data_IF_885277936977
#
_entry.id   IF_885277936977
#
_cell.length_a   1.000
_cell.length_b   1.000
_cell.length_c   1.000
_cell.angle_alpha   90.00
_cell.angle_beta   90.00
_cell.angle_gamma   90.00
#
_symmetry.space_group_name_H-M   'P 1'
#
loop_
_entity.id
_entity.type
_entity.pdbx_description
1 polymer ?
#
# COMPACT_ATOMS: atom_id res chain seq x y z
N UNK A 1 -25.47 2.50 17.21
CA UNK A 1 -24.38 2.35 16.77
C UNK A 1 -23.50 3.22 16.16
N UNK A 2 -22.96 4.13 16.43
CA UNK A 2 -22.03 5.16 16.03
C UNK A 2 -20.79 4.66 15.55
N UNK A 3 -20.85 4.30 14.47
CA UNK A 3 -19.29 3.99 13.90
C UNK A 3 -18.25 5.51 14.14
N UNK A 4 -17.84 5.30 14.90
CA UNK A 4 -16.81 6.47 14.64
C UNK A 4 -15.75 6.23 13.23
N UNK A 5 -16.29 7.67 12.42
CA UNK A 5 -15.24 7.78 11.67
C UNK A 5 -13.95 7.97 11.79
N UNK A 6 -13.55 6.74 11.90
CA UNK A 6 -11.50 7.52 12.39
C UNK A 6 -11.28 8.50 10.82
N UNK A 7 -10.95 9.60 11.86
CA UNK A 7 -10.68 11.08 11.00
C UNK A 7 -9.21 10.77 10.51
N UNK A 8 -9.16 11.15 9.14
CA UNK A 8 -7.15 11.05 8.69
C UNK A 8 -6.03 11.17 9.67
N UNK A 9 -6.65 12.18 10.30
CA UNK A 9 -5.53 12.94 11.79
C UNK A 9 -5.36 11.49 12.72
N UNK A 10 -6.57 10.73 12.97
CA UNK A 10 -6.72 9.81 14.00
C UNK A 10 -5.58 8.41 13.56
N UNK A 11 -5.74 8.25 12.20
CA UNK A 11 -5.34 7.20 11.25
C UNK A 11 -3.74 7.50 11.44
N UNK A 12 -3.40 8.73 11.17
CA UNK A 12 -1.56 8.95 11.15
C UNK A 12 -1.65 8.75 12.73
N UNK A 13 -1.81 9.72 13.99
CA UNK A 13 -1.30 8.96 15.53
C UNK A 13 -1.11 7.88 15.40
N UNK A 14 -2.43 6.77 15.40
CA UNK A 14 -2.60 5.02 14.88
C UNK A 14 -1.26 4.53 14.64
N UNK A 15 -1.43 4.60 13.51
CA UNK A 15 -0.16 4.24 12.89
C UNK A 15 1.32 4.90 13.26
N UNK A 16 1.24 6.10 13.59
CA UNK A 16 2.31 6.32 14.34
C UNK A 16 2.93 5.36 15.60
N UNK A 17 1.70 5.44 16.53
CA UNK A 17 2.23 4.48 17.76
C UNK A 17 2.19 2.79 17.12
N UNK A 18 1.77 2.33 16.10
CA UNK A 18 1.94 1.19 15.86
C UNK A 18 3.17 0.94 15.24
N UNK A 19 3.85 2.14 14.36
CA UNK A 19 5.37 2.21 14.30
C UNK A 19 6.41 2.13 15.24
N UNK A 20 5.68 3.03 16.14
CA UNK A 20 6.95 3.05 17.46
C UNK A 20 7.47 1.74 18.18
N UNK A 21 5.99 0.99 18.25
CA UNK A 21 5.61 -0.22 19.16
C UNK A 21 6.51 -1.02 18.26
N UNK A 22 7.33 -1.34 17.40
CA UNK A 22 7.26 -2.22 16.33
C UNK A 22 8.54 -1.70 15.62
N UNK A 23 9.43 -1.00 16.10
CA UNK A 23 10.66 -0.34 15.48
C UNK A 23 11.27 -0.85 15.00
N UNK A 24 11.37 -2.31 15.29
CA UNK A 24 12.60 -3.49 14.99
C UNK A 24 11.84 -4.38 14.13
N UNK A 25 10.44 -3.97 13.54
CA UNK A 25 10.00 -5.21 12.51
C UNK A 25 9.84 -4.35 11.62
N UNK A 26 10.18 -5.45 10.49
CA UNK A 26 10.41 -4.98 8.63
C UNK A 26 8.51 -4.71 8.61
N UNK A 27 8.05 -3.57 8.69
CA UNK A 27 6.50 -3.23 8.08
C UNK A 27 6.11 -2.79 6.59
N UNK A 28 5.28 -3.95 6.17
CA UNK A 28 4.81 -3.41 4.93
C UNK A 28 2.93 -2.73 5.12
N UNK A 29 3.08 -1.68 5.02
CA UNK A 29 1.35 -1.13 4.56
C UNK A 29 0.76 -1.23 3.25
N UNK A 30 -0.09 -1.94 3.20
CA UNK A 30 -0.42 -2.11 2.13
C UNK A 30 -2.04 -1.87 2.39
N UNK A 31 -2.41 -1.02 0.92
CA UNK A 31 -3.91 -0.99 0.48
C UNK A 31 -3.84 -0.65 -1.00
N UNK A 32 -5.77 -0.43 -1.35
CA UNK A 32 -5.78 -0.47 -2.27
C UNK A 32 -5.44 1.54 -3.05
N UNK A 33 -6.02 1.58 -4.32
CA UNK A 33 -6.01 3.35 -4.57
C UNK A 33 -7.16 3.85 -3.93
N UNK A 34 -7.10 5.02 -3.42
CA UNK A 34 -7.49 5.57 -2.49
C UNK A 34 -7.93 5.57 -1.29
N UNK A 35 -6.48 4.84 -0.48
CA UNK A 35 -6.89 4.32 0.36
C UNK A 35 -6.01 5.98 1.24
N UNK A 36 -5.37 6.53 0.80
CA UNK A 36 -4.31 7.75 1.24
C UNK A 36 -3.47 7.63 1.52
N UNK A 37 -2.69 6.34 1.10
CA UNK A 37 -1.34 6.47 1.35
C UNK A 37 -0.57 7.02 1.15
N UNK A 38 -0.69 8.00 -0.11
CA UNK A 38 0.20 8.96 -0.04
C UNK A 38 -0.02 10.48 0.88
N UNK A 39 -1.11 10.46 1.39
CA UNK A 39 -1.26 11.44 2.43
C UNK A 39 -0.71 10.90 4.15
N UNK A 40 -0.83 9.81 3.94
CA UNK A 40 -0.08 9.13 5.30
C UNK A 40 1.20 9.42 5.30
N UNK A 41 1.65 8.73 4.21
CA UNK A 41 3.57 8.75 4.08
C UNK A 41 4.07 9.87 4.17
N UNK A 42 3.62 11.55 3.71
CA UNK A 42 3.62 12.65 4.22
C UNK A 42 3.45 13.14 5.43
N UNK A 43 2.47 12.66 6.21
CA UNK A 43 2.31 12.80 7.49
C UNK A 43 3.43 11.89 8.83
N UNK A 44 3.96 11.08 7.63
CA UNK A 44 4.72 9.70 8.92
C UNK A 44 5.88 9.76 8.85
N UNK A 45 6.45 10.41 9.27
CA UNK A 45 8.06 10.45 9.22
C UNK A 45 8.74 9.41 8.99
N UNK A 46 9.81 8.58 8.27
CA UNK A 46 10.59 7.31 8.00
C UNK A 46 9.61 6.40 7.43
N UNK A 47 8.82 7.07 7.17
CA UNK A 47 7.56 6.51 6.10
C UNK A 47 8.43 6.26 5.04
N UNK A 48 7.91 5.12 3.87
CA UNK A 48 8.01 5.22 2.37
C UNK A 48 7.74 5.01 1.62
N UNK A 49 6.90 5.54 0.12
CA UNK A 49 6.41 5.43 -0.81
C UNK A 49 7.06 4.42 -1.56
N UNK A 50 6.49 3.63 -2.09
CA UNK A 50 6.94 1.96 -2.54
C UNK A 50 7.37 2.40 -4.44
N UNK A 51 6.64 3.16 -4.99
CA UNK A 51 6.70 4.29 -5.99
C UNK A 51 8.42 4.64 -6.13
N UNK A 52 8.48 5.36 -4.83
CA UNK A 52 9.23 6.77 -5.25
C UNK A 52 10.38 5.48 -4.65
N UNK A 53 10.69 4.27 -4.00
CA UNK A 53 11.67 3.74 -3.33
C UNK A 53 12.21 3.26 -4.55
N UNK A 54 11.08 2.24 -5.29
CA UNK A 54 11.29 1.46 -6.48
C UNK A 54 11.70 2.36 -7.86
N UNK A 55 11.02 3.24 -8.24
CA UNK A 55 11.77 4.13 -9.44
C UNK A 55 13.47 3.67 -9.72
N UNK A 56 13.53 4.55 -8.21
CA UNK A 56 15.36 5.07 -8.37
C UNK A 56 16.12 3.71 -8.80
N UNK A 57 15.79 2.59 -8.22
CA UNK A 57 16.13 1.17 -8.62
C UNK A 57 16.11 0.80 -9.33
N UNK A 58 15.38 1.17 -10.88
CA UNK A 58 14.94 0.61 -12.31
C UNK A 58 15.66 1.46 -13.05
N UNK A 59 16.00 0.12 -13.84
CA UNK A 59 17.38 0.63 -14.66
C UNK A 59 15.95 0.90 -16.02
N UNK A 60 17.15 2.14 -16.73
CA UNK A 60 16.13 3.12 -17.91
C UNK A 60 15.85 1.72 -18.69
N UNK A 61 15.78 0.73 -18.89
CA UNK A 61 15.32 -0.58 -19.63
C UNK A 61 13.70 -1.43 -18.73
N UNK A 62 14.05 -0.97 -17.28
CA UNK A 62 13.24 -1.42 -16.74
C UNK A 62 11.76 -0.63 -16.55
N UNK A 63 12.31 1.07 -16.61
CA UNK A 63 11.28 1.86 -16.71
C UNK A 63 10.35 1.85 -17.76
N UNK A 64 11.20 1.99 -18.67
CA UNK A 64 11.01 2.19 -20.12
C UNK A 64 9.15 0.85 -20.33
N UNK A 65 9.93 -0.56 -19.53
CA UNK A 65 8.86 -1.60 -19.78
C UNK A 65 7.79 -1.15 -18.54
N UNK A 66 7.41 -0.94 -17.92
CA UNK A 66 6.73 -0.66 -16.73
C UNK A 66 6.04 0.68 -16.82
N UNK A 67 6.49 1.38 -17.96
CA UNK A 67 5.97 2.89 -17.69
C UNK A 67 5.20 3.48 -19.49
N UNK A 68 4.77 1.96 -19.41
CA UNK A 68 3.73 1.91 -20.97
C UNK A 68 2.31 2.40 -21.32
N UNK A 69 2.29 2.75 -22.08
CA UNK A 69 0.50 3.07 -22.25
C UNK A 69 0.17 3.01 -23.31
N UNK A 70 -0.85 1.56 -23.41
CA UNK A 70 -1.52 1.48 -22.15
C UNK A 70 -1.09 0.28 -20.87
N UNK A 71 -1.64 0.47 -19.38
CA UNK A 71 -1.36 -0.44 -19.06
C UNK A 71 -1.89 -1.86 -19.43
N UNK A 72 -0.81 -2.80 -19.05
CA UNK A 72 -1.18 -4.21 -18.90
C UNK A 72 -1.20 -5.21 -18.10
N UNK A 73 -1.64 -6.03 -17.82
CA UNK A 73 -1.75 -6.98 -16.65
C UNK A 73 -0.15 -7.60 -16.36
N UNK A 74 0.61 -7.87 -17.79
CA UNK A 74 2.07 -7.97 -17.72
C UNK A 74 2.71 -7.45 -16.96
N UNK A 75 2.60 -5.87 -17.97
CA UNK A 75 3.22 -4.72 -16.88
C UNK A 75 3.22 -4.44 -15.38
N UNK A 76 1.89 -4.99 -15.08
CA UNK A 76 2.05 -5.32 -13.43
C UNK A 76 2.41 -6.50 -13.02
N UNK A 77 2.19 -7.33 -13.31
CA UNK A 77 3.15 -8.37 -13.18
C UNK A 77 4.67 -8.53 -12.93
N UNK A 78 4.52 -7.74 -14.29
CA UNK A 78 6.39 -7.50 -14.45
C UNK A 78 6.88 -6.22 -13.33
N UNK A 79 6.10 -5.22 -12.96
CA UNK A 79 6.44 -4.20 -11.77
C UNK A 79 6.36 -4.89 -10.37
N UNK A 80 5.58 -5.76 -10.33
CA UNK A 80 5.29 -6.41 -9.05
C UNK A 80 6.57 -7.10 -9.10
N UNK A 81 7.27 -8.20 -9.67
CA UNK A 81 8.30 -8.72 -9.80
C UNK A 81 9.93 -7.96 -9.40
N UNK A 82 9.60 -6.67 -10.43
CA UNK A 82 10.74 -6.07 -10.07
C UNK A 82 10.85 -5.34 -8.55
N UNK A 83 9.92 -5.02 -8.03
CA UNK A 83 9.39 -4.33 -6.49
C UNK A 83 9.82 -5.79 -5.22
N UNK A 84 9.66 -6.72 -5.64
CA UNK A 84 9.43 -8.01 -4.86
C UNK A 84 11.40 -8.21 -4.87
N UNK A 85 11.81 -8.07 -5.93
CA UNK A 85 13.32 -8.34 -6.62
C UNK A 85 14.61 -7.17 -6.00
N UNK A 86 14.30 -6.16 -5.62
CA UNK A 86 14.99 -5.15 -5.45
C UNK A 86 14.02 -4.07 -4.67
N UNK A 87 13.37 -4.61 -4.02
CA UNK A 87 12.85 -3.20 -2.24
C UNK A 87 13.02 -4.49 -1.49
N UNK A 88 13.59 -4.20 -0.56
CA UNK A 88 13.73 -4.87 0.59
C UNK A 88 13.17 -3.72 2.03
N UNK A 89 12.11 -4.20 2.50
CA UNK A 89 11.78 -3.35 3.67
C UNK A 89 12.68 -3.71 4.74
N UNK A 90 13.22 -2.43 5.27
CA UNK A 90 13.63 -2.45 6.70
C UNK A 90 13.24 -2.16 7.69
N UNK A 91 13.60 -2.14 8.96
CA UNK A 91 13.20 -2.07 10.46
C UNK A 91 13.21 -0.40 10.73
N UNK A 92 12.44 0.07 11.08
CA UNK A 92 11.89 1.35 11.30
C UNK A 92 11.70 2.14 10.25
N UNK A 93 11.35 1.25 8.56
CA UNK A 93 11.01 2.29 7.69
C UNK A 93 10.01 1.46 7.11
N UNK A 94 8.45 1.82 7.26
CA UNK A 94 7.40 1.50 7.40
C UNK A 94 7.42 1.32 5.79
N UNK A 95 7.05 1.01 4.21
CA UNK A 95 6.71 1.20 3.18
C UNK A 95 5.57 0.72 3.10
N UNK A 96 4.85 1.94 2.16
CA UNK A 96 3.04 2.07 1.63
C UNK A 96 3.30 1.54 0.06
N UNK A 97 2.29 0.68 0.30
CA UNK A 97 2.25 0.14 -1.22
C UNK A 97 1.03 -0.38 -1.70
N UNK A 98 0.91 -1.00 -2.78
CA UNK A 98 0.04 -1.85 -3.59
C UNK A 98 0.33 -3.81 -3.21
N UNK A 99 1.61 -3.51 -3.47
CA UNK A 99 1.96 -4.91 -3.12
C UNK A 99 2.60 -5.51 -1.73
N UNK A 100 2.02 -6.77 -1.38
CA UNK A 100 2.36 -7.70 -0.29
C UNK A 100 3.67 -8.21 -0.66
N UNK A 101 4.85 -7.38 0.25
CA UNK A 101 6.09 -7.89 0.36
C UNK A 101 6.50 -8.72 1.57
N UNK A 102 8.08 -9.75 1.68
CA UNK A 102 8.29 -10.07 2.29
C UNK A 102 8.52 -8.94 3.73
N UNK A 103 7.74 -8.86 5.13
CA UNK A 103 8.07 -8.28 6.25
C UNK A 103 7.63 -8.95 7.47
N UNK A 104 7.71 -8.32 8.16
CA UNK A 104 7.71 -9.19 9.74
C UNK A 104 6.42 -8.40 10.23
N UNK A 105 5.55 -7.45 9.93
CA UNK A 105 4.04 -7.06 10.34
C UNK A 105 3.54 -6.17 8.86
N UNK A 106 2.24 -6.87 8.38
CA UNK A 106 1.37 -6.31 7.46
C UNK A 106 0.35 -5.43 8.23
N UNK A 107 0.26 -3.87 7.78
CA UNK A 107 -1.19 -3.16 8.28
C UNK A 107 -1.14 -2.78 6.93
N UNK A 108 -3.08 -3.68 6.47
CA UNK A 108 -3.82 -3.75 5.64
C UNK A 108 -5.09 -2.16 6.02
N UNK A 109 -4.72 -1.48 4.90
CA UNK A 109 -6.09 -0.91 5.39
C UNK A 109 -6.72 -0.83 4.03
N UNK A 110 -8.28 -1.41 4.71
CA UNK A 110 -9.34 -1.81 4.29
C UNK A 110 -10.59 -0.66 4.01
N UNK A 111 -10.29 -0.26 2.85
CA UNK A 111 -11.75 0.76 2.16
C UNK A 111 -12.81 0.05 2.10
N UNK A 112 -13.72 0.78 2.71
CA UNK A 112 -15.07 -0.23 2.52
C UNK A 112 -15.65 0.88 1.37
N UNK A 113 -16.62 -0.26 0.41
CA UNK A 113 -16.89 0.38 -1.00
C UNK A 113 -17.51 1.65 -0.80
N UNK A 114 -18.82 2.04 0.40
CA UNK A 114 -19.12 3.13 -0.20
C UNK A 114 -17.73 4.11 -0.28
N UNK A 115 -16.85 4.64 0.23
CA UNK A 115 -15.63 5.31 0.69
C UNK A 115 -15.07 5.26 -0.65
N UNK A 116 -14.71 4.10 -1.08
CA UNK A 116 -14.20 3.77 -2.18
C UNK A 116 -14.92 4.34 -3.36
N UNK A 117 -16.07 4.12 -3.50
CA UNK A 117 -16.74 4.49 -4.45
C UNK A 117 -16.70 6.21 -4.94
N UNK A 118 -16.93 7.08 -3.52
CA UNK A 118 -16.79 8.24 -3.45
C UNK A 118 -15.58 8.88 -3.75
N UNK A 119 -14.42 8.37 -3.07
CA UNK A 119 -13.34 9.14 -3.47
C UNK A 119 -12.66 8.14 -5.03
N UNK A 120 -13.12 7.32 -5.61
CA UNK A 120 -12.79 6.90 -6.78
C UNK A 120 -13.36 7.71 -7.83
N UNK A 121 -14.69 8.32 -7.57
CA UNK A 121 -15.08 9.07 -8.63
C UNK A 121 -14.58 10.63 -8.30
N UNK A 122 -14.36 10.88 -6.95
CA UNK A 122 -13.81 13.02 -6.77
C UNK A 122 -12.27 12.35 -7.72
N UNK A 123 -11.51 10.97 -7.44
CA UNK A 123 -10.04 11.33 -8.50
C UNK A 123 -10.12 9.86 -9.93
N UNK A 124 -11.49 10.56 -10.61
CA UNK A 124 -11.64 10.01 -11.91
C UNK A 124 -11.31 8.99 -12.03
N UNK A 125 -11.05 7.59 -11.28
CA UNK A 125 -10.09 6.64 -11.08
C UNK A 125 -11.40 5.24 -11.30
N UNK A 126 -11.27 4.17 -11.87
CA UNK A 126 -12.21 3.03 -11.84
C UNK A 126 -12.61 2.24 -10.94
N UNK A 127 -13.98 2.30 -10.35
CA UNK A 127 -13.75 1.78 -8.96
C UNK A 127 -13.79 0.61 -9.08
N UNK A 128 -14.24 -0.25 -9.71
CA UNK A 128 -13.56 -1.71 -10.16
C UNK A 128 -12.81 -2.42 -9.99
N UNK A 129 -11.55 -1.31 -10.89
CA UNK A 129 -10.46 -1.49 -11.02
C UNK A 129 -9.69 -1.28 -9.51
N UNK A 130 -10.17 -0.52 -8.74
CA UNK A 130 -9.55 -0.31 -7.64
C UNK A 130 -9.90 -1.49 -6.41
N UNK A 131 -11.74 -1.78 -7.10
CA UNK A 131 -11.79 -3.26 -5.68
C UNK A 131 -11.62 -4.59 -6.22
N UNK A 132 -10.92 -4.61 -7.26
CA UNK A 132 -10.38 -5.56 -7.72
C UNK A 132 -8.98 -5.67 -7.47
N UNK A 133 -8.10 -4.53 -6.93
CA UNK A 133 -6.83 -4.52 -6.42
C UNK A 133 -6.69 -4.90 -5.02
N UNK A 134 -8.44 -3.99 -4.36
CA UNK A 134 -8.56 -4.41 -2.85
C UNK A 134 -8.83 -6.28 -2.73
N UNK A 135 -9.09 -6.69 -3.70
CA UNK A 135 -9.28 -8.61 -3.72
C UNK A 135 -7.99 -9.11 -4.02
N UNK A 136 -7.47 -8.56 -4.68
CA UNK A 136 -5.93 -9.35 -4.69
C UNK A 136 -4.88 -8.64 -3.72
N UNK A 137 -5.12 -7.70 -3.16
CA UNK A 137 -4.30 -7.61 -1.62
C UNK A 137 -4.62 -8.65 -0.87
N UNK A 138 -6.07 -8.89 -0.69
CA UNK A 138 -6.44 -9.90 0.34
C UNK A 138 -6.61 -11.30 0.13
N UNK A 139 -5.90 -11.36 -0.83
CA UNK A 139 -5.53 -12.65 -1.32
C UNK A 139 -4.31 -13.07 -1.41
N UNK A 140 -3.34 -12.17 -1.61
CA UNK A 140 -1.93 -12.18 -1.38
C UNK A 140 -1.60 -11.93 0.55
N UNK A 141 -2.07 -11.33 0.96
CA UNK A 141 -2.10 -11.36 2.59
C UNK A 141 -2.82 -12.55 3.00
N UNK A 142 -3.88 -13.52 2.74
CA UNK A 142 -3.96 -15.10 2.91
C UNK A 142 -2.80 -15.86 2.86
N UNK A 143 -2.38 -15.54 2.02
CA UNK A 143 -0.65 -16.61 1.44
C UNK A 143 0.64 -16.61 2.27
N UNK A 144 0.44 -15.38 2.81
CA UNK A 144 1.69 -15.03 3.46
C UNK A 144 1.47 -15.21 5.10
N UNK A 145 2.49 -16.30 6.14
CA UNK A 145 2.42 -16.33 7.12
C UNK A 145 2.68 -15.56 8.24
N UNK A 146 2.44 -14.36 8.04
CA UNK A 146 2.76 -12.99 8.99
C UNK A 146 1.62 -12.51 9.62
N UNK A 147 1.99 -11.75 10.55
CA UNK A 147 0.74 -10.78 11.25
C UNK A 147 0.09 -9.68 10.92
N UNK A 148 -1.23 -9.56 10.45
CA UNK A 148 -1.39 -8.55 9.93
C UNK A 148 -2.59 -7.52 10.97
N UNK A 149 -2.38 -6.30 10.95
CA UNK A 149 -2.84 -5.32 11.82
C UNK A 149 -3.89 -4.96 10.37
N UNK A 150 -5.50 -5.32 11.02
CA UNK A 150 -6.10 -4.40 9.95
C UNK A 150 -6.72 -3.34 10.11
N UNK A 151 -6.95 -2.17 9.46
CA UNK A 151 -7.88 -1.25 10.10
C UNK A 151 -8.36 -0.78 8.89
N UNK A 152 -10.03 -1.00 9.14
CA UNK A 152 -11.26 -0.29 8.45
C UNK A 152 -11.09 1.45 8.09
N UNK A 153 -11.41 1.62 6.82
CA UNK A 153 -11.75 3.03 6.44
C UNK A 153 -12.83 3.11 6.26
#
# INVERSE_FOLDING_TARGET
MEIKMVTLLDLVDKLGKIFLENKEKRIIVVGTTCTGKTFLTGHLKGSIDMDEYIFPLLTKKEKDSVCTFPWTPKIGQKMTSLVREKLKVKPGQPVFGTVVLDADLIIYLKIRDKLLKERSQLRKVNFEDAKNMQKQIESEIKKVNVPVIKIIL
#
